data_IF_605608331344
#
_entry.id   IF_605608331344
#
_cell.length_a   1.000
_cell.length_b   1.000
_cell.length_c   1.000
_cell.angle_alpha   90.00
_cell.angle_beta   90.00
_cell.angle_gamma   90.00
#
_symmetry.space_group_name_H-M   'P 1'
#
loop_
_entity.id
_entity.type
_entity.pdbx_description
1 polymer ?
#
# COMPACT_ATOMS: atom_id res chain seq x y z
N UNK A 1 8.29 -10.09 -1.52
CA UNK A 1 9.60 -11.59 -1.33
C UNK A 1 10.05 -11.41 0.32
N UNK A 2 10.57 -10.30 0.80
CA UNK A 2 10.65 -9.99 2.16
C UNK A 2 9.19 -10.39 3.09
N UNK A 3 8.07 -9.91 3.04
CA UNK A 3 7.33 -10.47 4.05
C UNK A 3 6.95 -11.94 3.88
N UNK A 4 7.20 -12.68 2.77
CA UNK A 4 7.34 -14.35 3.21
C UNK A 4 8.70 -14.71 3.99
N UNK A 5 9.59 -14.07 3.42
CA UNK A 5 10.82 -14.51 4.48
C UNK A 5 10.53 -14.21 5.72
N UNK A 6 9.93 -13.31 5.90
CA UNK A 6 9.71 -12.59 7.70
C UNK A 6 8.63 -13.37 8.35
N UNK A 7 7.64 -13.75 7.46
CA UNK A 7 6.54 -15.03 7.81
C UNK A 7 7.52 -16.26 8.72
N UNK A 8 8.39 -16.88 7.56
CA UNK A 8 8.92 -18.02 7.54
C UNK A 8 10.03 -18.03 8.76
N UNK A 9 10.73 -16.99 9.06
CA UNK A 9 11.78 -16.87 9.87
C UNK A 9 10.58 -16.97 11.58
N UNK A 10 9.72 -16.14 11.30
CA UNK A 10 9.30 -15.61 12.67
C UNK A 10 8.38 -17.31 13.01
N UNK A 11 7.49 -18.01 12.10
CA UNK A 11 7.51 -19.27 12.45
C UNK A 11 8.56 -20.36 12.66
N UNK A 12 9.17 -20.42 11.59
CA UNK A 12 10.48 -21.22 11.83
C UNK A 12 11.27 -20.93 13.52
N UNK A 13 11.49 -19.73 13.85
CA UNK A 13 12.08 -19.54 15.39
C UNK A 13 11.70 -19.92 16.10
N UNK A 14 9.96 -20.07 16.44
CA UNK A 14 9.28 -20.36 17.10
C UNK A 14 9.23 -21.73 17.67
N UNK A 15 8.73 -22.37 16.47
CA UNK A 15 8.37 -23.80 16.42
C UNK A 15 9.84 -24.74 16.60
N UNK A 16 10.76 -23.81 16.05
CA UNK A 16 12.34 -24.47 16.21
C UNK A 16 12.76 -24.37 17.99
N UNK A 17 12.39 -23.11 18.29
CA UNK A 17 12.71 -23.03 19.86
C UNK A 17 12.23 -24.43 20.35
N UNK A 18 10.38 -23.90 20.31
CA UNK A 18 9.79 -25.25 20.55
C UNK A 18 10.36 -26.77 20.89
N UNK A 19 10.74 -27.01 19.65
CA UNK A 19 11.29 -28.69 19.25
C UNK A 19 12.10 -28.69 19.61
N UNK A 20 13.26 -27.60 20.34
CA UNK A 20 14.65 -27.80 20.85
C UNK A 20 14.53 -28.15 22.59
N UNK A 21 13.18 -27.69 23.12
CA UNK A 21 12.97 -27.99 24.09
C UNK A 21 11.62 -28.76 24.35
N UNK A 22 12.18 -30.05 23.50
CA UNK A 22 10.98 -31.05 22.85
C UNK A 22 9.44 -31.07 23.41
N UNK A 23 9.07 -29.56 22.92
CA UNK A 23 8.09 -29.64 22.65
C UNK A 23 6.85 -30.58 22.11
N UNK A 24 5.72 -31.07 22.07
CA UNK A 24 4.89 -31.42 21.17
C UNK A 24 3.98 -30.15 20.40
N UNK A 25 4.31 -30.98 19.14
CA UNK A 25 3.56 -30.10 18.59
C UNK A 25 2.25 -30.00 18.50
N UNK A 26 1.89 -31.20 18.64
CA UNK A 26 0.18 -32.10 18.42
C UNK A 26 -0.78 -31.07 19.66
N UNK A 27 -0.08 -30.50 21.09
CA UNK A 27 -0.39 -29.65 21.63
C UNK A 27 -1.08 -28.06 21.19
N UNK A 28 -0.31 -27.64 20.26
CA UNK A 28 -0.26 -26.53 19.43
C UNK A 28 -1.28 -26.23 18.49
N UNK A 29 -1.65 -27.82 18.62
CA UNK A 29 -2.51 -27.64 17.47
C UNK A 29 -3.84 -27.87 17.98
N UNK A 30 -4.76 -26.80 18.00
CA UNK A 30 -5.79 -26.66 18.86
C UNK A 30 -6.58 -25.87 17.90
N UNK A 31 -7.57 -26.51 16.97
CA UNK A 31 -8.28 -26.01 16.04
C UNK A 31 -9.64 -25.42 17.08
N UNK A 32 -9.98 -26.03 17.65
CA UNK A 32 -11.25 -25.12 18.68
C UNK A 32 -10.92 -23.42 18.88
N UNK A 33 -9.57 -23.51 19.84
CA UNK A 33 -9.05 -21.96 19.86
C UNK A 33 -8.87 -21.44 18.68
N UNK A 34 -8.55 -22.13 17.19
CA UNK A 34 -8.12 -21.45 16.12
C UNK A 34 -9.74 -20.88 15.31
N UNK A 35 -10.77 -21.59 15.84
CA UNK A 35 -11.87 -21.07 15.29
C UNK A 35 -12.44 -20.17 16.10
N UNK A 36 -12.46 -20.05 17.81
CA UNK A 36 -12.76 -18.69 18.68
C UNK A 36 -12.06 -17.49 18.20
N UNK A 37 -10.66 -17.79 18.17
CA UNK A 37 -10.04 -16.31 17.87
C UNK A 37 -10.08 -15.48 15.95
N UNK A 38 -10.20 -16.62 15.51
CA UNK A 38 -9.99 -16.09 13.85
C UNK A 38 -12.11 -15.84 13.57
N UNK A 39 -13.10 -16.86 13.91
CA UNK A 39 -14.45 -16.67 14.02
C UNK A 39 -14.60 -15.19 14.58
N UNK A 40 -13.94 -14.63 15.94
CA UNK A 40 -14.40 -13.66 16.44
C UNK A 40 -13.57 -12.20 16.36
N UNK A 41 -12.24 -12.86 15.39
CA UNK A 41 -11.78 -11.44 14.91
C UNK A 41 -12.67 -10.96 13.24
N UNK A 42 -12.69 -12.21 12.67
CA UNK A 42 -13.72 -12.37 11.40
C UNK A 42 -14.96 -11.53 11.62
N UNK A 43 -15.50 -11.64 13.00
CA UNK A 43 -16.86 -10.85 13.15
C UNK A 43 -16.87 -9.53 13.82
N UNK A 44 -15.47 -9.44 14.47
CA UNK A 44 -15.24 -8.11 14.64
C UNK A 44 -14.73 -6.81 13.54
N UNK A 45 -14.65 -7.55 12.59
CA UNK A 45 -14.24 -6.73 11.27
C UNK A 45 -15.55 -6.43 10.60
N UNK A 46 -16.33 -7.65 10.48
CA UNK A 46 -17.48 -7.38 9.63
C UNK A 46 -18.36 -6.23 10.24
N UNK A 47 -18.34 -6.59 11.57
CA UNK A 47 -19.33 -5.14 12.55
C UNK A 47 -18.53 -3.60 12.10
N UNK A 48 -17.17 -3.67 12.38
CA UNK A 48 -16.49 -2.40 12.39
C UNK A 48 -16.45 -1.57 10.68
N UNK A 49 -16.75 -2.56 10.24
CA UNK A 49 -16.16 -2.22 8.74
C UNK A 49 -17.55 -2.33 7.52
N UNK A 50 -17.40 -1.58 6.69
CA UNK A 50 -18.59 -1.56 5.51
C UNK A 50 -17.51 -2.37 4.45
N UNK A 51 -18.51 -2.87 3.07
CA UNK A 51 -18.12 -3.94 2.30
C UNK A 51 -16.98 -3.38 1.60
N UNK A 52 -16.82 -1.91 1.18
CA UNK A 52 -15.63 -1.45 0.32
C UNK A 52 -14.50 -1.81 1.16
N UNK A 53 -14.12 -1.00 2.42
CA UNK A 53 -13.34 -1.17 2.85
C UNK A 53 -12.66 -2.81 3.04
N UNK A 54 -13.31 -3.97 3.55
CA UNK A 54 -13.19 -5.24 3.18
C UNK A 54 -12.64 -5.62 1.94
N UNK A 55 -13.19 -5.14 0.99
CA UNK A 55 -12.89 -5.22 -0.46
C UNK A 55 -11.37 -4.27 -0.49
N UNK A 56 -10.89 -3.46 0.09
CA UNK A 56 -9.50 -2.80 -0.06
C UNK A 56 -8.72 -3.84 0.87
N UNK A 57 -9.34 -3.90 1.81
CA UNK A 57 -8.01 -4.84 2.64
C UNK A 57 -8.01 -5.83 2.12
N UNK A 58 -8.43 -6.83 2.00
CA UNK A 58 -7.82 -8.29 1.27
C UNK A 58 -7.21 -7.70 0.02
N UNK A 59 -7.31 -7.14 -0.71
CA UNK A 59 -6.62 -6.45 -1.70
C UNK A 59 -5.20 -6.23 -1.31
N UNK A 60 -5.11 -5.42 -0.37
CA UNK A 60 -4.20 -4.64 0.50
C UNK A 60 -3.72 -5.96 0.88
N UNK A 61 -3.67 -6.77 1.70
CA UNK A 61 -3.52 -8.48 1.95
C UNK A 61 -2.73 -8.83 0.86
N UNK A 62 -3.36 -9.36 -0.15
CA UNK A 62 -2.59 -9.61 -1.29
C UNK A 62 -1.14 -8.61 -1.74
N UNK A 63 -1.68 -7.72 -2.26
CA UNK A 63 -0.76 -6.91 -2.39
C UNK A 63 0.97 -6.63 -1.82
N UNK A 64 0.87 -7.10 -0.58
CA UNK A 64 1.93 -7.47 0.58
C UNK A 64 3.12 -8.15 -0.03
N UNK A 65 2.34 -9.14 -0.86
CA UNK A 65 2.90 -10.45 -1.77
C UNK A 65 3.61 -10.37 -2.57
N UNK A 66 3.00 -8.94 -3.30
CA UNK A 66 4.11 -8.35 -4.64
C UNK A 66 5.15 -7.90 -4.32
N UNK A 67 5.35 -6.60 -5.30
CA UNK A 67 6.72 -5.95 -5.15
C UNK A 67 6.18 -4.42 -4.85
N UNK A 68 7.24 -3.60 -4.61
CA UNK A 68 7.21 -2.18 -4.76
C UNK A 68 6.34 -1.76 -5.71
N UNK A 69 5.35 -1.07 -5.79
CA UNK A 69 4.38 -0.64 -6.90
C UNK A 69 5.10 1.01 -7.52
N UNK A 70 6.00 1.07 -6.79
CA UNK A 70 6.88 2.66 -7.29
C UNK A 70 8.17 2.37 -7.54
N UNK A 71 8.55 1.53 -8.10
CA UNK A 71 10.17 1.08 -8.37
C UNK A 71 10.82 2.71 -9.01
N UNK A 72 12.04 2.77 -9.04
CA UNK A 72 12.79 3.50 -9.61
C UNK A 72 12.50 4.03 -11.47
N UNK A 73 12.26 2.91 -12.08
CA UNK A 73 11.68 2.84 -13.33
C UNK A 73 10.41 4.03 -13.91
N UNK A 74 9.28 3.57 -12.21
CA UNK A 74 8.05 4.27 -12.42
C UNK A 74 8.51 5.67 -12.34
N UNK A 75 9.07 5.99 -11.60
CA UNK A 75 9.75 7.50 -11.88
C UNK A 75 10.27 8.56 -12.78
N UNK A 76 10.64 7.57 -12.95
CA UNK A 76 11.52 7.88 -14.32
C UNK A 76 10.46 8.06 -15.48
N UNK A 77 9.73 7.24 -15.96
CA UNK A 77 8.57 7.12 -17.15
C UNK A 77 7.50 8.35 -16.79
N UNK A 78 7.56 8.42 -15.44
CA UNK A 78 6.17 9.75 -15.15
C UNK A 78 6.67 11.03 -15.23
N UNK A 79 8.00 11.43 -15.12
CA UNK A 79 8.96 12.66 -14.85
C UNK A 79 9.34 12.78 -16.77
N UNK A 80 9.38 11.48 -17.29
CA UNK A 80 9.14 11.32 -18.67
C UNK A 80 8.24 11.97 -19.84
N UNK A 81 7.36 11.45 -18.76
CA UNK A 81 5.77 11.52 -19.70
C UNK A 81 5.61 13.22 -19.30
N UNK A 82 5.40 13.76 -18.16
CA UNK A 82 5.66 14.83 -17.63
C UNK A 82 6.49 16.05 -18.75
N UNK A 83 7.26 15.58 -18.75
CA UNK A 83 8.34 16.38 -19.70
C UNK A 83 8.16 16.21 -21.19
N UNK A 84 7.82 15.02 -21.66
CA UNK A 84 7.10 15.20 -23.28
C UNK A 84 6.13 16.25 -23.31
N UNK A 85 4.47 16.25 -22.20
CA UNK A 85 3.69 16.62 -21.77
C UNK A 85 4.10 18.26 -22.34
N UNK A 86 4.79 18.92 -21.00
CA UNK A 86 5.40 20.51 -20.79
C UNK A 86 5.95 20.97 -21.97
N UNK A 87 6.41 19.94 -22.58
CA UNK A 87 7.36 20.38 -23.77
C UNK A 87 6.59 20.38 -25.16
N UNK A 88 5.59 20.40 -24.82
CA UNK A 88 4.88 20.48 -26.62
C UNK A 88 3.82 21.35 -26.29
N UNK A 89 3.41 21.51 -24.63
CA UNK A 89 2.38 22.72 -24.23
C UNK A 89 3.55 24.00 -24.21
N UNK A 90 4.60 24.11 -23.98
CA UNK A 90 5.24 25.70 -24.06
C UNK A 90 6.33 25.55 -25.67
N UNK A 91 5.99 24.58 -26.42
CA UNK A 91 5.78 25.34 -27.71
C UNK A 91 5.01 25.41 -29.09
N UNK A 92 3.82 24.86 -28.32
CA UNK A 92 2.48 24.79 -29.34
C UNK A 92 1.31 25.59 -28.16
N UNK A 93 1.86 26.27 -27.24
CA UNK A 93 0.18 26.40 -26.27
C UNK A 93 -0.53 25.14 -25.37
N UNK A 94 -1.16 25.46 -24.35
CA UNK A 94 -1.22 24.66 -23.30
C UNK A 94 -2.83 23.84 -24.34
N UNK A 95 -3.25 24.47 -24.86
CA UNK A 95 -4.42 23.37 -25.88
C UNK A 95 -3.51 22.68 -26.74
N UNK A 96 -2.59 22.61 -27.29
CA UNK A 96 -2.13 21.39 -27.67
C UNK A 96 -1.67 20.12 -27.05
N UNK A 97 -1.90 20.04 -25.48
CA UNK A 97 -2.23 18.79 -24.51
C UNK A 97 -3.77 18.62 -24.38
N UNK A 98 -4.53 19.25 -25.00
CA UNK A 98 -5.82 19.10 -24.62
C UNK A 98 -6.48 17.67 -24.94
N UNK A 99 -6.35 17.62 -26.21
CA UNK A 99 -6.83 16.05 -26.93
C UNK A 99 -5.86 15.14 -26.27
N UNK A 100 -4.58 15.43 -25.79
CA UNK A 100 -4.11 13.85 -25.02
C UNK A 100 -4.77 13.98 -23.26
N UNK A 101 -5.24 14.88 -23.00
CA UNK A 101 -5.47 14.42 -21.27
C UNK A 101 -6.99 14.70 -21.73
N UNK A 102 -7.46 14.80 -22.20
CA UNK A 102 -9.22 14.24 -23.06
C UNK A 102 -9.05 12.68 -22.95
N UNK A 103 -8.68 12.25 -24.00
CA UNK A 103 -8.42 10.41 -24.29
C UNK A 103 -7.00 10.20 -24.25
N UNK A 104 -6.45 10.08 -23.05
CA UNK A 104 -5.18 9.66 -23.05
C UNK A 104 -5.35 8.15 -23.53
N UNK A 105 -6.07 7.35 -23.96
CA UNK A 105 -5.74 6.09 -24.78
C UNK A 105 -5.82 6.22 -25.82
N UNK A 106 -6.25 7.61 -27.13
CA UNK A 106 -5.69 7.46 -28.12
C UNK A 106 -3.97 8.49 -28.20
N UNK A 107 -3.82 8.87 -26.95
CA UNK A 107 -2.51 9.63 -27.43
C UNK A 107 -1.41 8.96 -27.51
N UNK A 108 -0.47 9.34 -28.17
CA UNK A 108 0.86 8.91 -28.28
C UNK A 108 2.16 8.67 -27.37
N UNK A 109 1.44 9.62 -26.72
CA UNK A 109 2.43 10.42 -25.28
C UNK A 109 2.06 9.55 -24.24
N UNK A 110 0.95 9.46 -24.07
CA UNK A 110 0.73 8.49 -22.80
C UNK A 110 0.69 6.70 -23.36
N UNK A 111 0.28 6.14 -24.14
CA UNK A 111 0.33 4.96 -24.71
C UNK A 111 1.72 4.61 -24.67
N UNK A 112 2.81 5.45 -24.98
CA UNK A 112 4.43 4.77 -24.54
C UNK A 112 4.55 4.69 -22.90
N UNK A 113 4.12 4.95 -22.40
CA UNK A 113 4.19 4.63 -20.74
C UNK A 113 2.82 3.60 -20.21
N UNK A 114 2.97 2.35 -20.60
CA UNK A 114 1.80 1.09 -20.17
C UNK A 114 1.43 1.44 -18.54
N UNK A 115 2.71 1.50 -17.65
CA UNK A 115 2.67 1.41 -16.23
C UNK A 115 1.76 2.28 -15.80
N UNK A 116 1.48 3.98 -16.26
CA UNK A 116 0.54 5.02 -15.74
C UNK A 116 -0.60 4.46 -16.06
N UNK A 117 -0.80 4.18 -17.77
CA UNK A 117 -1.96 3.93 -18.96
C UNK A 117 -2.68 2.28 -17.33
N UNK A 118 -2.26 1.94 -16.94
CA UNK A 118 -2.84 1.07 -16.48
C UNK A 118 -3.29 1.56 -14.43
N UNK A 119 -2.74 2.61 -14.42
CA UNK A 119 -3.17 3.26 -13.31
C UNK A 119 -4.36 4.19 -13.21
N UNK A 120 -5.58 3.61 -13.40
CA UNK A 120 -6.59 4.76 -13.23
C UNK A 120 -6.35 6.43 -12.51
N UNK A 121 -6.24 5.67 -10.94
CA UNK A 121 -5.66 7.52 -10.35
C UNK A 121 -4.18 8.14 -10.85
N UNK A 122 -3.41 7.49 -10.62
CA UNK A 122 -2.77 8.26 -11.43
C UNK A 122 -2.72 8.94 -12.89
N UNK A 123 -3.57 7.66 -13.61
CA UNK A 123 -3.72 8.57 -15.02
C UNK A 123 -4.63 9.77 -14.75
N UNK A 124 -5.65 9.78 -13.75
CA UNK A 124 -6.49 10.40 -13.53
C UNK A 124 -6.17 11.82 -12.70
N UNK A 125 -5.42 11.70 -11.67
CA UNK A 125 -4.55 12.94 -11.26
C UNK A 125 -3.80 13.43 -12.28
N UNK A 126 -3.43 13.18 -13.44
CA UNK A 126 -2.41 13.99 -14.17
C UNK A 126 -3.28 14.88 -15.25
N UNK A 127 -4.48 13.95 -15.63
CA UNK A 127 -5.34 14.53 -16.74
C UNK A 127 -6.09 15.65 -16.10
N UNK A 128 -6.52 15.06 -15.20
CA UNK A 128 -7.80 16.15 -14.35
C UNK A 128 -6.78 17.71 -13.94
N UNK A 129 -5.88 17.17 -13.73
CA UNK A 129 -5.08 18.49 -13.28
C UNK A 129 -4.55 19.09 -14.22
N UNK A 130 -4.23 18.57 -15.54
CA UNK A 130 -3.30 19.70 -16.60
C UNK A 130 -4.37 20.25 -17.26
N UNK A 131 -6.02 19.04 -17.76
CA UNK A 131 -7.11 19.56 -17.80
C UNK A 131 -7.49 20.79 -17.29
N UNK A 132 -7.73 21.01 -16.10
CA UNK A 132 -7.96 22.00 -15.31
C UNK A 132 -7.26 23.24 -15.76
N UNK A 133 -5.56 23.47 -16.05
CA UNK A 133 -4.40 24.58 -16.34
C UNK A 133 -4.77 24.26 -17.92
N UNK A 134 -5.47 23.51 -18.64
CA UNK A 134 -5.61 23.82 -19.86
C UNK A 134 -7.09 25.15 -20.17
N UNK A 135 -7.87 24.87 -19.28
CA UNK A 135 -8.75 25.97 -19.28
C UNK A 135 -8.69 27.23 -19.31
N UNK A 136 -7.41 27.56 -18.26
CA UNK A 136 -7.04 28.86 -18.28
C UNK A 136 -8.31 29.56 -17.44
N UNK A 137 -9.11 29.01 -16.75
CA UNK A 137 -10.07 29.77 -15.85
C UNK A 137 -9.47 29.50 -13.98
N UNK A 138 -8.55 29.14 -14.04
CA UNK A 138 -8.39 28.53 -12.09
C UNK A 138 -6.65 29.23 -12.22
N UNK A 139 -6.52 29.52 -11.32
CA UNK A 139 -5.04 30.09 -10.74
C UNK A 139 -4.26 29.55 -10.81
N UNK A 140 -2.84 29.48 -10.63
CA UNK A 140 -1.37 27.99 -10.84
C UNK A 140 -1.64 27.77 -9.17
N UNK A 141 -2.20 28.62 -8.00
CA UNK A 141 -2.56 28.78 -6.60
C UNK A 141 -3.59 27.22 -6.11
N UNK A 142 -4.67 28.10 -6.83
CA UNK A 142 -5.96 27.48 -6.72
C UNK A 142 -5.63 25.53 -7.20
N UNK A 143 -5.09 25.25 -8.25
CA UNK A 143 -4.82 24.38 -8.94
C UNK A 143 -3.59 23.48 -8.21
N UNK A 144 -3.10 24.18 -7.41
CA UNK A 144 -1.98 23.36 -6.23
C UNK A 144 -3.02 22.93 -5.22
N UNK A 145 -3.69 23.63 -4.55
CA UNK A 145 -4.90 23.20 -3.58
C UNK A 145 -5.86 22.17 -4.05
N UNK A 146 -6.29 22.08 -5.27
CA UNK A 146 -7.07 21.00 -5.59
C UNK A 146 -5.82 19.67 -5.57
N UNK A 147 -4.72 20.11 -6.21
CA UNK A 147 -3.77 18.59 -6.30
C UNK A 147 -4.11 18.20 -4.69
N UNK A 148 -3.63 19.36 -3.73
CA UNK A 148 -3.38 18.52 -2.49
C UNK A 148 -4.26 17.88 -2.01
N UNK A 149 -5.67 18.65 -2.10
CA UNK A 149 -7.01 18.06 -1.54
C UNK A 149 -7.41 16.73 -2.20
N UNK A 150 -6.61 16.86 -3.09
CA UNK A 150 -6.90 15.24 -4.25
C UNK A 150 -5.73 14.47 -3.25
N UNK A 151 -4.70 14.66 -3.32
CA UNK A 151 -3.72 13.98 -2.64
C UNK A 151 -4.46 13.44 -0.94
N UNK A 152 -4.37 14.35 -0.70
CA UNK A 152 -5.12 14.01 1.22
C UNK A 152 -6.60 13.03 0.97
N UNK A 153 -7.33 13.09 0.15
CA UNK A 153 -8.39 12.44 0.22
C UNK A 153 -8.05 10.52 -0.37
N UNK A 154 -6.77 10.91 -1.32
CA UNK A 154 -6.48 9.56 -1.63
C UNK A 154 -5.38 8.84 -0.64
N UNK A 155 -5.28 9.49 -0.03
CA UNK A 155 -3.65 8.58 1.12
C UNK A 155 -5.23 8.40 2.67
N UNK A 156 -6.37 9.40 2.54
CA UNK A 156 -7.20 9.01 4.06
C UNK A 156 -8.06 7.41 3.47
N UNK A 157 -7.91 7.50 2.18
CA UNK A 157 -8.93 6.22 1.23
C UNK A 157 -8.18 5.10 1.62
N UNK A 158 -6.60 5.15 1.37
CA UNK A 158 -5.79 4.31 1.55
C UNK A 158 -5.48 3.84 2.99
N UNK A 159 -5.41 4.51 4.00
CA UNK A 159 -5.01 4.54 4.94
C UNK A 159 -6.59 3.80 5.92
N UNK A 160 -7.83 3.39 5.38
CA UNK A 160 -8.62 2.92 6.13
C UNK A 160 -8.42 1.25 6.04
N UNK A 161 -7.91 0.49 4.97
CA UNK A 161 -8.35 -0.69 4.72
C UNK A 161 -6.87 -0.70 6.30
N UNK A 162 -5.82 0.05 6.12
CA UNK A 162 -4.72 -0.27 7.14
C UNK A 162 -5.19 -0.09 8.20
N UNK A 163 -5.83 0.38 8.45
CA UNK A 163 -6.52 1.28 10.41
C UNK A 163 -7.50 -0.23 11.05
N UNK A 164 -8.21 -0.85 9.64
CA UNK A 164 -9.24 -1.81 9.87
C UNK A 164 -8.46 -3.35 10.11
N UNK A 165 -7.17 -3.50 9.23
CA UNK A 165 -6.44 -4.85 9.82
C UNK A 165 -5.22 -4.57 10.88
N UNK A 166 -4.93 -3.13 11.43
CA UNK A 166 -4.69 -2.79 12.64
C UNK A 166 -5.48 -3.10 13.56
N UNK A 167 -6.71 -2.80 13.59
CA UNK A 167 -7.62 -2.96 14.37
C UNK A 167 -8.10 -4.77 14.67
N UNK A 168 -7.82 -5.49 13.62
CA UNK A 168 -7.95 -6.68 13.80
C UNK A 168 -6.85 -7.12 14.63
N UNK A 169 -5.62 -6.78 14.53
CA UNK A 169 -4.36 -7.35 14.83
C UNK A 169 -4.44 -6.83 16.19
N UNK A 170 -4.66 -6.16 16.96
CA UNK A 170 -4.70 -5.33 18.23
C UNK A 170 -5.78 -6.21 19.12
N UNK A 171 -7.08 -6.99 18.26
CA UNK A 171 -7.92 -7.94 19.26
C UNK A 171 -7.52 -9.07 19.30
N UNK A 172 -6.92 -9.27 18.39
CA UNK A 172 -6.27 -10.80 18.54
C UNK A 172 -5.75 -11.23 20.09
N UNK A 173 -4.89 -10.38 20.88
CA UNK A 173 -4.79 -10.92 22.21
C UNK A 173 -5.38 -10.75 22.67
N UNK A 174 -6.89 -10.52 22.90
CA UNK A 174 -7.77 -9.98 23.88
C UNK A 174 -8.51 -11.20 23.37
N UNK A 175 -8.75 -11.56 22.42
CA UNK A 175 -9.60 -13.01 21.72
C UNK A 175 -9.32 -13.98 21.97
N UNK A 176 -8.00 -14.69 22.19
CA UNK A 176 -6.97 -15.56 23.00
C UNK A 176 -6.74 -15.63 24.03
N UNK A 177 -6.84 -14.36 25.34
CA UNK A 177 -7.73 -14.38 26.68
C UNK A 177 -8.62 -15.05 26.82
N UNK A 178 -10.07 -14.58 25.88
CA UNK A 178 -10.97 -14.75 25.73
C UNK A 178 -11.28 -16.47 25.52
N UNK A 179 -10.33 -17.33 24.68
CA UNK A 179 -10.77 -18.43 24.06
C UNK A 179 -9.57 -18.81 25.09
N UNK A 180 -8.99 -18.76 26.23
CA UNK A 180 -7.75 -19.15 27.33
C UNK A 180 -8.73 -19.36 28.42
N UNK A 181 -9.72 -18.28 29.06
CA UNK A 181 -10.76 -18.74 29.92
C UNK A 181 -11.59 -19.41 29.74
N UNK A 182 -12.11 -19.64 28.54
CA UNK A 182 -13.41 -20.73 27.73
C UNK A 182 -12.38 -22.38 27.80
N UNK A 183 -11.20 -21.95 27.90
CA UNK A 183 -10.27 -23.57 27.87
C UNK A 183 -10.59 -24.10 29.23
N UNK A 184 -10.09 -22.94 30.04
CA UNK A 184 -9.91 -22.64 31.72
C UNK A 184 -11.29 -23.54 32.22
N UNK A 185 -12.17 -22.91 31.90
CA UNK A 185 -14.32 -22.69 32.35
C UNK A 185 -14.29 -24.69 32.43
N UNK A 186 -14.08 -25.21 30.71
CA UNK A 186 -13.99 -26.20 30.75
C UNK A 186 -13.36 -27.40 31.30
N UNK A 187 -11.96 -26.86 31.20
CA UNK A 187 -10.92 -27.91 32.16
C UNK A 187 -11.69 -28.08 33.94
N UNK A 188 -12.21 -26.98 34.16
CA UNK A 188 -12.96 -26.64 35.78
C UNK A 188 -14.04 -27.81 35.96
N UNK A 189 -15.12 -28.35 34.40
CA UNK A 189 -15.77 -29.28 34.46
C UNK A 189 -15.19 -30.30 34.80
N UNK A 190 -13.66 -30.70 34.16
CA UNK A 190 -13.19 -32.14 34.22
C UNK A 190 -12.48 -32.17 35.48
N UNK A 191 -12.73 -31.43 36.54
CA UNK A 191 -12.17 -31.67 37.96
C UNK A 191 -12.90 -32.89 38.64
N UNK A 192 -12.02 -33.59 38.67
CA UNK A 192 -11.83 -35.39 39.35
C UNK A 192 -12.07 -36.40 38.35
N UNK A 193 -11.49 -36.26 37.18
CA UNK A 193 -10.98 -37.25 36.20
C UNK A 193 -9.49 -37.49 36.20
N UNK A 194 -8.43 -38.15 35.60
CA UNK A 194 -7.53 -38.54 35.20
C UNK A 194 -6.22 -36.73 35.05
N UNK A 195 -5.42 -36.73 35.86
CA UNK A 195 -4.46 -36.38 35.98
C UNK A 195 -4.12 -35.70 34.78
N UNK A 196 -3.59 -36.13 33.90
CA UNK A 196 -3.07 -36.19 32.40
C UNK A 196 -4.20 -35.45 31.66
N UNK A 197 -5.64 -35.79 31.70
CA UNK A 197 -6.80 -35.06 30.82
C UNK A 197 -6.94 -33.65 31.66
N UNK A 198 -6.49 -33.24 32.52
CA UNK A 198 -6.43 -31.70 33.39
C UNK A 198 -5.47 -31.20 32.70
N UNK A 199 -4.19 -31.52 32.78
CA UNK A 199 -3.12 -31.15 31.96
C UNK A 199 -3.11 -30.77 31.29
N UNK A 200 -3.65 -32.05 29.83
CA UNK A 200 -4.15 -31.69 28.78
C UNK A 200 -4.96 -30.43 28.20
N UNK A 201 -5.77 -30.39 28.72
CA UNK A 201 -7.20 -28.89 28.91
C UNK A 201 -6.51 -27.88 29.12
N UNK A 202 -5.65 -27.65 30.31
CA UNK A 202 -4.85 -26.56 31.19
C UNK A 202 -3.72 -26.00 29.93
N UNK A 203 -2.61 -26.85 29.21
CA UNK A 203 -2.04 -26.82 28.13
C UNK A 203 -3.17 -26.69 26.92
N UNK A 204 -3.96 -26.95 26.85
CA UNK A 204 -5.10 -26.05 25.66
C UNK A 204 -5.30 -25.01 25.77
N UNK A 205 -5.95 -24.49 26.99
CA UNK A 205 -6.25 -23.17 27.46
C UNK A 205 -5.14 -22.25 27.20
N UNK A 206 -3.80 -22.02 27.03
CA UNK A 206 -2.86 -21.77 27.21
C UNK A 206 -2.19 -21.44 25.81
N UNK A 207 -2.93 -22.32 24.81
CA UNK A 207 -2.71 -22.04 23.62
C UNK A 207 -3.17 -20.97 22.79
N UNK A 208 -4.32 -20.72 23.12
CA UNK A 208 -5.03 -19.56 22.74
C UNK A 208 -4.54 -18.45 22.94
N UNK A 209 -4.01 -18.13 23.83
CA UNK A 209 -3.66 -16.67 24.12
C UNK A 209 -1.96 -16.67 23.84
N UNK A 210 -1.74 -17.87 23.39
CA UNK A 210 -0.09 -17.64 22.27
C UNK A 210 -0.47 -17.60 21.18
N UNK A 211 -1.63 -18.07 20.64
CA UNK A 211 -1.81 -17.63 19.25
C UNK A 211 -2.37 -16.61 18.68
N UNK A 212 -3.26 -15.95 19.87
CA UNK A 212 -3.73 -14.92 20.12
C UNK A 212 -2.51 -13.40 20.05
N UNK A 213 -1.46 -13.43 20.57
CA UNK A 213 -0.24 -12.49 20.70
C UNK A 213 0.56 -13.08 19.28
N UNK A 214 1.06 -14.51 18.76
CA UNK A 214 1.30 -14.44 17.75
C UNK A 214 0.79 -14.07 16.55
N UNK A 215 -0.10 -14.34 16.34
CA UNK A 215 -1.16 -13.69 15.27
C UNK A 215 -1.16 -12.46 15.05
N UNK A 216 -1.22 -11.49 16.42
CA UNK A 216 -0.82 -10.41 16.74
C UNK A 216 0.32 -9.68 15.79
N UNK A 217 1.22 -10.32 16.51
CA UNK A 217 2.73 -9.33 16.61
C UNK A 217 3.70 -9.90 15.75
N UNK A 218 3.34 -11.89 15.36
CA UNK A 218 3.84 -12.32 14.31
C UNK A 218 3.35 -12.31 12.76
N UNK A 219 2.38 -11.64 12.63
CA UNK A 219 1.71 -11.75 11.19
C UNK A 219 1.04 -10.68 10.98
N UNK A 220 -0.07 -10.47 11.02
CA UNK A 220 -0.79 -8.91 11.15
C UNK A 220 -0.25 -7.88 11.29
N UNK A 221 -0.16 -7.38 13.02
CA UNK A 221 0.56 -5.86 12.76
C UNK A 221 2.02 -5.84 12.11
N UNK A 222 2.88 -6.53 11.63
CA UNK A 222 3.89 -6.36 10.55
C UNK A 222 2.99 -6.18 9.39
N UNK A 223 1.98 -7.19 8.57
CA UNK A 223 1.42 -6.87 7.33
C UNK A 223 0.95 -5.81 7.01
N UNK A 224 -0.32 -5.21 8.69
CA UNK A 224 -0.85 -3.69 8.67
C UNK A 224 0.06 -3.04 8.44
N UNK A 225 1.33 -3.02 9.41
CA UNK A 225 2.94 -1.58 9.10
C UNK A 225 3.16 -1.44 7.75
N UNK A 226 3.21 -3.07 6.94
CA UNK A 226 3.73 -3.35 5.84
C UNK A 226 2.84 -2.33 4.53
N UNK A 227 1.68 -2.66 4.87
CA UNK A 227 0.53 -1.78 3.70
C UNK A 227 0.23 -0.46 4.13
N UNK A 228 0.69 0.31 5.35
CA UNK A 228 0.87 1.60 5.92
C UNK A 228 1.97 2.23 4.97
N UNK A 229 3.17 1.55 5.33
CA UNK A 229 4.07 1.83 4.49
C UNK A 229 4.19 1.83 2.34
N UNK A 230 3.75 0.76 2.42
CA UNK A 230 3.04 1.13 1.60
C UNK A 230 1.95 2.07 0.94
N UNK A 231 1.10 2.71 1.58
CA UNK A 231 0.33 4.15 1.50
C UNK A 231 1.51 5.38 1.39
N UNK A 232 2.42 5.27 2.15
CA UNK A 232 3.26 6.46 2.55
C UNK A 232 3.90 6.66 1.12
N UNK A 233 4.41 5.37 0.43
CA UNK A 233 4.72 5.11 -1.13
C UNK A 233 4.34 6.16 -1.79
N UNK A 234 2.67 5.76 -1.81
CA UNK A 234 2.01 5.88 -3.24
C UNK A 234 2.02 7.89 -2.70
N UNK A 235 2.01 7.99 -1.54
CA UNK A 235 1.45 9.71 -1.00
C UNK A 235 2.26 10.39 -1.88
N UNK A 236 3.93 9.78 -1.30
CA UNK A 236 4.78 10.13 -2.02
C UNK A 236 5.61 10.34 -3.41
N UNK A 237 4.40 8.85 -4.24
CA UNK A 237 4.93 9.60 -5.86
C UNK A 237 4.16 10.65 -5.89
N UNK A 238 2.53 10.73 -5.44
CA UNK A 238 1.39 11.63 -5.90
C UNK A 238 2.25 12.99 -5.49
N UNK A 239 3.08 13.19 -4.64
CA UNK A 239 3.99 14.29 -4.53
C UNK A 239 4.61 14.80 -5.14
N UNK A 240 5.88 14.09 -5.80
CA UNK A 240 6.44 14.03 -6.98
C UNK A 240 5.98 14.50 -8.17
N UNK A 241 4.49 13.91 -8.44
CA UNK A 241 3.67 14.09 -9.51
C UNK A 241 3.50 15.82 -9.67
N UNK A 242 2.62 15.87 -8.37
CA UNK A 242 2.00 17.66 -7.99
C UNK A 242 3.17 18.40 -7.83
N UNK A 243 4.50 18.22 -7.48
CA UNK A 243 5.68 19.07 -7.77
C UNK A 243 5.87 19.68 -8.90
N UNK A 244 6.23 18.54 -9.81
CA UNK A 244 6.46 18.82 -11.27
C UNK A 244 5.41 19.49 -12.11
N UNK A 245 4.13 19.33 -11.74
CA UNK A 245 3.29 19.63 -12.72
C UNK A 245 2.69 21.33 -11.85
N UNK A 246 2.64 21.87 -10.89
CA UNK A 246 3.12 22.59 -10.31
C UNK A 246 4.06 23.44 -10.88
N UNK A 247 5.16 23.31 -10.93
CA UNK A 247 6.32 23.89 -10.96
C UNK A 247 5.92 24.45 -12.76
N UNK A 248 5.14 23.58 -13.01
CA UNK A 248 5.40 23.59 -14.87
C UNK A 248 4.13 25.38 -15.17
N UNK A 249 3.32 24.76 -14.08
CA UNK A 249 2.15 25.42 -14.38
C UNK A 249 2.12 26.89 -13.99
N UNK A 250 3.64 27.03 -12.87
CA UNK A 250 3.47 28.39 -12.32
C UNK A 250 4.70 29.13 -13.82
N UNK A 251 5.45 28.20 -14.48
CA UNK A 251 5.65 28.97 -16.17
C UNK A 251 7.01 28.45 -15.60
N UNK A 252 7.48 27.71 -14.94
CA UNK A 252 9.11 27.13 -15.31
C UNK A 252 9.02 26.14 -16.34
N UNK A 253 10.88 26.10 -16.86
CA UNK A 253 10.72 25.69 -18.02
C UNK A 253 10.86 23.98 -17.66
N UNK A 254 10.01 23.23 -18.90
CA UNK A 254 9.57 21.69 -18.83
C UNK A 254 10.84 21.22 -18.00
N UNK A 255 12.07 21.32 -18.53
CA UNK A 255 13.51 20.53 -17.51
C UNK A 255 13.57 20.80 -16.44
N UNK A 256 13.51 22.32 -16.06
CA UNK A 256 13.59 22.34 -14.97
C UNK A 256 12.22 21.78 -14.19
N UNK A 257 11.13 22.35 -14.41
CA UNK A 257 9.87 21.85 -13.46
C UNK A 257 9.97 19.79 -13.16
N UNK A 258 9.95 19.30 -14.42
CA UNK A 258 10.88 17.63 -13.79
C UNK A 258 11.86 17.46 -12.95
N UNK A 259 13.01 18.36 -12.95
CA UNK A 259 14.02 18.32 -12.29
C UNK A 259 13.16 18.62 -10.98
N UNK A 260 12.42 19.39 -10.47
CA UNK A 260 12.20 20.38 -8.80
C UNK A 260 11.54 19.31 -8.43
N UNK A 261 10.49 18.12 -9.37
CA UNK A 261 9.95 16.77 -9.04
C UNK A 261 10.94 15.55 -8.82
N UNK A 262 12.22 15.55 -9.91
CA UNK A 262 13.23 14.60 -9.40
C UNK A 262 13.61 14.48 -8.00
N UNK A 263 13.85 16.11 -7.62
CA UNK A 263 14.46 16.12 -6.11
C UNK A 263 13.43 15.60 -4.94
N UNK A 264 11.75 15.86 -5.26
CA UNK A 264 10.82 15.80 -4.21
C UNK A 264 10.82 13.75 -4.40
N UNK A 265 12.03 13.30 -5.38
CA UNK A 265 11.95 11.49 -5.07
C UNK A 265 12.46 11.23 -3.92
N UNK A 266 11.78 10.25 -3.51
CA UNK A 266 12.45 9.21 -1.96
C UNK A 266 13.97 9.09 -2.32
N UNK A 267 14.71 9.21 -1.39
CA UNK A 267 16.63 8.77 -2.02
C UNK A 267 16.65 7.83 -2.34
N UNK A 268 16.12 6.11 -1.90
CA UNK A 268 16.76 5.38 -2.07
C UNK A 268 16.13 5.08 -3.80
N UNK A 269 14.96 5.88 -4.21
CA UNK A 269 14.35 5.32 -5.43
C UNK A 269 14.74 6.55 -6.22
N UNK A 270 15.55 7.46 -6.02
CA UNK A 270 16.05 8.93 -6.70
C UNK A 270 16.67 8.58 -8.01
N UNK A 271 15.71 8.94 -8.74
CA UNK A 271 17.04 8.80 -10.41
C UNK A 271 18.05 9.70 -10.34
N UNK A 272 19.25 9.68 -10.69
CA UNK A 272 20.17 10.44 -10.95
C UNK A 272 20.09 11.37 -11.98
N UNK A 273 20.26 13.15 -11.94
CA UNK A 273 20.25 13.91 -12.47
C UNK A 273 20.87 13.78 -13.95
N UNK A 274 21.94 13.29 -14.21
CA UNK A 274 22.15 12.60 -15.78
C UNK A 274 21.16 11.92 -16.84
N UNK A 275 20.73 11.00 -15.80
CA UNK A 275 19.91 9.82 -16.31
C UNK A 275 18.19 10.32 -16.64
N UNK A 276 18.13 11.18 -16.10
CA UNK A 276 16.98 12.10 -16.27
C UNK A 276 16.76 12.98 -17.44
N UNK A 277 18.19 13.67 -17.57
CA UNK A 277 18.48 14.69 -18.35
C UNK A 277 18.86 13.74 -20.01
N UNK A 278 19.31 12.60 -19.64
CA UNK A 278 19.57 11.91 -20.95
C UNK A 278 18.14 11.20 -21.45
N UNK A 279 17.21 10.48 -20.51
CA UNK A 279 15.87 10.16 -21.03
C UNK A 279 15.08 11.50 -21.37
N UNK A 280 15.34 12.79 -21.11
CA UNK A 280 14.66 13.74 -21.55
C UNK A 280 14.91 14.29 -23.67
N UNK A 281 16.13 14.10 -22.93
CA UNK A 281 16.92 14.58 -24.15
C UNK A 281 16.47 13.86 -25.56
N UNK A 282 16.13 12.61 -25.03
CA UNK A 282 15.75 11.37 -26.31
C UNK A 282 14.35 12.18 -27.01
N UNK A 283 14.24 12.16 -28.05
CA UNK A 283 13.03 12.07 -28.77
C UNK A 283 12.06 11.72 -28.52
N UNK A 284 10.74 12.23 -28.02
CA UNK A 284 9.65 11.25 -27.82
C UNK A 284 9.03 10.65 -29.36
N UNK A 285 8.05 9.82 -28.90
CA UNK A 285 7.59 8.98 -30.13
C UNK A 285 7.27 9.82 -31.19
N UNK A 286 6.93 11.45 -31.09
CA UNK A 286 6.24 12.29 -31.79
C UNK A 286 7.74 12.91 -32.85
N UNK A 287 8.67 13.29 -31.94
CA UNK A 287 9.95 13.47 -32.76
C UNK A 287 10.65 12.49 -33.46
N UNK A 288 10.54 11.40 -34.20
CA UNK A 288 11.03 10.58 -34.68
C UNK A 288 10.08 10.21 -35.92
N UNK A 289 8.68 10.60 -35.99
CA UNK A 289 7.87 10.78 -36.81
C UNK A 289 8.34 12.24 -37.89
N UNK A 290 8.70 13.25 -37.79
CA UNK A 290 8.74 14.42 -38.20
C UNK A 290 10.32 14.34 -38.72
#
# INVERSE_FOLDING_TARGET
MFAIIGIVVVFGAIVGGYLMEKGNLHVLLQPAELIIIAGAAAGTVLISNPPHILKKMAQGLAGVFGGTKFPRQRYLDSLKLLFDLFSRSRREGLSAIEADVEDPTKSKTFTAFPAIMKDHHVLNFICDTLRTATSGAVEPFDIDQMMELDMEVHHQEAAQPVAALSTVADSLPGLGIVAAVLGVVITMGALGGPPEEIGHKVAAALVGTFLGILLCYGLLGPIASNMAKSADEENAYYHVLRVAMNAFIKGTAPILAVEIGRRAVPGPVRPGFQELERLCRKKGPEAAAA
#
